data_IF_479460092430
#
_entry.id   IF_479460092430
#
_cell.length_a   1.000
_cell.length_b   1.000
_cell.length_c   1.000
_cell.angle_alpha   90.00
_cell.angle_beta   90.00
_cell.angle_gamma   90.00
#
_symmetry.space_group_name_H-M   'P 1'
#
loop_
_entity.id
_entity.type
_entity.pdbx_description
1 polymer ?
#
# COMPACT_ATOMS: atom_id res chain seq x y z
N UNK A 1 -28.09 -18.54 8.00
CA UNK A 1 -27.38 -18.05 9.23
C UNK A 1 -26.17 -17.32 8.88
N UNK A 2 -26.27 -15.53 9.63
CA UNK A 2 -25.22 -15.11 8.91
C UNK A 2 -24.49 -14.85 9.83
N UNK A 3 -23.36 -15.29 9.31
CA UNK A 3 -21.51 -15.13 9.32
C UNK A 3 -20.81 -14.21 9.03
N UNK A 4 -19.83 -13.60 9.95
CA UNK A 4 -19.29 -11.89 9.37
C UNK A 4 -18.23 -12.39 8.94
N UNK A 5 -17.94 -11.62 8.15
CA UNK A 5 -16.29 -11.61 7.80
C UNK A 5 -15.14 -12.06 8.57
N UNK A 6 -14.65 -11.66 9.61
CA UNK A 6 -13.82 -11.99 10.64
C UNK A 6 -14.08 -13.77 10.92
N UNK A 7 -15.49 -14.11 11.22
CA UNK A 7 -15.60 -15.50 11.36
C UNK A 7 -15.27 -16.36 10.05
N UNK A 8 -15.21 -15.53 8.72
CA UNK A 8 -14.63 -16.83 7.67
C UNK A 8 -13.30 -16.58 7.68
N UNK A 9 -13.02 -16.06 7.81
CA UNK A 9 -11.34 -15.29 7.95
C UNK A 9 -11.20 -16.38 9.17
N UNK A 10 -11.20 -16.13 10.33
CA UNK A 10 -10.95 -17.19 11.22
C UNK A 10 -11.36 -18.54 11.31
N UNK A 11 -12.17 -18.77 10.22
CA UNK A 11 -12.42 -20.43 10.05
C UNK A 11 -11.52 -20.81 9.35
N UNK A 12 -10.79 -20.23 8.41
CA UNK A 12 -9.67 -20.80 6.96
C UNK A 12 -8.79 -20.34 7.81
N UNK A 13 -8.36 -20.14 8.96
CA UNK A 13 -7.02 -19.72 9.48
C UNK A 13 -6.68 -20.84 10.36
N UNK A 14 -8.15 -21.49 10.91
CA UNK A 14 -7.71 -22.29 11.58
C UNK A 14 -7.71 -23.92 10.57
N UNK A 15 -8.08 -23.72 9.71
CA UNK A 15 -8.08 -25.32 8.89
C UNK A 15 -6.79 -25.65 8.84
N UNK A 16 -6.54 -26.95 9.56
CA UNK A 16 -5.16 -27.76 9.75
C UNK A 16 -4.18 -27.40 10.82
N UNK A 17 -4.87 -26.27 11.66
CA UNK A 17 -3.95 -25.60 12.73
C UNK A 17 -4.11 -26.79 14.08
N UNK A 18 -2.76 -27.00 14.43
CA UNK A 18 -3.12 -27.80 15.47
C UNK A 18 -3.40 -26.79 16.77
N UNK A 19 -4.41 -27.82 17.78
CA UNK A 19 -4.95 -27.40 18.93
C UNK A 19 -4.13 -27.17 19.43
N UNK A 20 -4.56 -26.20 20.53
CA UNK A 20 -3.56 -25.52 21.25
C UNK A 20 -2.43 -23.99 20.56
N UNK A 21 -2.62 -24.29 19.47
CA UNK A 21 -1.14 -23.13 18.96
C UNK A 21 -1.69 -21.60 19.24
N UNK A 22 -0.33 -20.94 19.61
CA UNK A 22 -0.48 -19.24 19.31
C UNK A 22 -1.02 -18.68 18.31
N UNK A 23 -1.93 -19.22 17.77
CA UNK A 23 -2.64 -18.42 16.37
C UNK A 23 -3.58 -17.48 16.81
N UNK A 24 -4.15 -17.28 17.74
CA UNK A 24 -5.27 -16.32 18.86
C UNK A 24 -4.60 -14.60 18.33
N UNK A 25 -3.15 -15.09 19.13
CA UNK A 25 -2.07 -13.88 19.37
C UNK A 25 -2.41 -12.81 17.88
N UNK A 26 -1.85 -13.45 16.73
CA UNK A 26 -1.94 -12.95 15.65
C UNK A 26 -3.08 -11.99 15.32
N UNK A 27 -4.35 -13.42 15.30
CA UNK A 27 -5.58 -13.10 14.58
C UNK A 27 -6.03 -12.02 15.50
N UNK A 28 -6.10 -12.37 16.94
CA UNK A 28 -6.78 -10.68 17.71
C UNK A 28 -5.77 -9.44 17.55
N UNK A 29 -4.86 -9.49 16.86
CA UNK A 29 -4.16 -8.08 16.89
C UNK A 29 -4.79 -7.87 15.67
N UNK A 30 -4.48 -8.89 14.95
CA UNK A 30 -4.95 -8.55 13.34
C UNK A 30 -6.20 -7.73 12.91
N UNK A 31 -7.01 -8.61 13.43
CA UNK A 31 -8.35 -8.30 13.03
C UNK A 31 -9.23 -6.99 14.41
N UNK A 32 -8.70 -7.55 15.73
CA UNK A 32 -9.12 -6.91 17.30
C UNK A 32 -10.54 -7.48 17.58
N UNK A 33 -10.19 -8.73 17.26
CA UNK A 33 -11.72 -9.33 18.17
C UNK A 33 -10.78 -10.52 18.99
N UNK A 34 -11.55 -10.85 19.83
CA UNK A 34 -11.40 -12.02 20.46
C UNK A 34 -11.39 -14.08 19.88
N UNK A 35 -10.53 -14.22 18.51
CA UNK A 35 -10.35 -15.58 17.75
C UNK A 35 -10.84 -16.50 19.18
N UNK A 36 -10.35 -16.80 20.08
CA UNK A 36 -10.25 -17.60 20.77
C UNK A 36 -12.07 -17.84 21.23
N UNK A 37 -13.01 -17.22 21.34
CA UNK A 37 -14.44 -17.02 21.57
C UNK A 37 -15.32 -17.16 19.90
N UNK A 38 -14.62 -16.90 18.86
CA UNK A 38 -15.14 -16.76 17.99
C UNK A 38 -14.69 -18.41 17.11
N UNK A 39 -13.43 -18.95 17.20
CA UNK A 39 -13.16 -20.27 17.19
C UNK A 39 -14.60 -21.18 17.83
N UNK A 40 -14.31 -20.88 19.24
CA UNK A 40 -15.50 -21.98 19.55
C UNK A 40 -16.80 -22.05 19.42
N UNK A 41 -17.55 -20.45 19.01
CA UNK A 41 -18.64 -20.48 18.04
C UNK A 41 -18.52 -21.41 16.71
N UNK A 42 -17.30 -21.10 16.30
CA UNK A 42 -17.32 -21.79 14.82
C UNK A 42 -17.36 -23.49 15.02
N UNK A 43 -17.15 -23.98 16.36
CA UNK A 43 -17.52 -25.54 16.26
C UNK A 43 -18.77 -25.81 16.73
N UNK A 44 -19.56 -24.89 17.82
CA UNK A 44 -21.10 -24.72 18.15
C UNK A 44 -21.55 -25.01 17.04
N UNK A 45 -21.52 -24.15 16.11
CA UNK A 45 -22.36 -23.58 14.55
C UNK A 45 -21.80 -25.11 13.37
N UNK A 46 -20.92 -26.38 13.89
CA UNK A 46 -20.73 -27.28 13.09
C UNK A 46 -20.09 -26.85 11.68
N UNK A 47 -19.15 -25.81 11.65
CA UNK A 47 -18.75 -25.22 10.69
C UNK A 47 -17.13 -25.80 11.29
N UNK A 48 -16.55 -26.11 12.05
CA UNK A 48 -14.97 -26.17 11.89
C UNK A 48 -15.26 -27.76 13.30
N UNK A 49 -14.67 -28.66 13.25
CA UNK A 49 -14.38 -29.68 14.26
C UNK A 49 -12.92 -29.76 14.97
N UNK A 50 -12.70 -30.66 15.83
CA UNK A 50 -11.20 -31.17 16.48
C UNK A 50 -11.25 -32.51 15.96
N UNK A 51 -10.02 -32.33 14.96
CA UNK A 51 -10.07 -33.78 14.26
C UNK A 51 -8.66 -34.30 15.71
N UNK A 52 -9.43 -35.29 16.37
CA UNK A 52 -8.68 -35.72 17.60
C UNK A 52 -7.72 -36.91 17.65
N UNK A 53 -7.47 -37.30 16.42
CA UNK A 53 -6.38 -38.35 15.93
C UNK A 53 -5.09 -37.46 15.32
N UNK A 54 -5.07 -36.10 14.90
CA UNK A 54 -4.00 -34.70 14.42
C UNK A 54 -3.95 -34.29 15.53
N UNK A 55 -4.71 -34.17 16.60
CA UNK A 55 -5.10 -32.65 17.84
C UNK A 55 -4.86 -31.52 16.99
N UNK A 56 -5.69 -31.49 16.08
CA UNK A 56 -5.75 -30.58 14.77
C UNK A 56 -6.82 -29.85 14.75
N UNK A 57 -7.44 -28.44 14.24
CA UNK A 57 -8.32 -28.64 13.67
C UNK A 57 -9.07 -28.79 12.18
N UNK A 58 -10.33 -28.57 11.88
CA UNK A 58 -10.62 -29.15 10.44
C UNK A 58 -12.04 -28.73 10.40
N UNK A 59 -12.32 -28.45 8.83
CA UNK A 59 -13.67 -27.35 8.62
C UNK A 59 -14.17 -28.95 8.27
N UNK A 60 -15.42 -28.69 8.41
CA UNK A 60 -16.65 -29.54 8.12
C UNK A 60 -16.96 -29.39 6.35
N UNK A 61 -17.53 -29.97 6.16
CA UNK A 61 -18.36 -30.14 4.74
C UNK A 61 -19.05 -28.14 4.52
N UNK A 62 -19.94 -27.93 5.30
CA UNK A 62 -20.37 -27.15 5.44
C UNK A 62 -19.56 -25.98 5.69
N UNK A 63 -18.35 -25.58 6.24
CA UNK A 63 -17.19 -24.88 6.93
C UNK A 63 -16.76 -24.47 5.29
N UNK A 64 -16.04 -25.35 4.58
CA UNK A 64 -15.86 -25.35 3.34
C UNK A 64 -16.50 -24.85 2.31
N UNK A 65 -17.50 -24.92 2.08
CA UNK A 65 -19.10 -24.36 1.13
C UNK A 65 -18.30 -22.40 1.80
N UNK A 66 -18.93 -22.46 2.98
CA UNK A 66 -18.74 -21.19 3.50
C UNK A 66 -17.56 -20.42 2.86
N UNK A 67 -16.29 -21.23 3.06
CA UNK A 67 -15.09 -20.18 2.33
C UNK A 67 -15.46 -20.30 1.00
N UNK A 68 -15.64 -20.98 0.19
CA UNK A 68 -15.51 -20.96 -0.78
C UNK A 68 -16.51 -20.29 -1.72
N UNK A 69 -17.41 -19.61 -1.11
CA UNK A 69 -18.91 -18.74 -1.03
C UNK A 69 -18.31 -17.49 -0.95
N UNK A 70 -17.02 -17.64 -0.30
CA UNK A 70 -16.46 -16.01 -0.02
C UNK A 70 -14.80 -15.83 -0.31
N UNK A 71 -14.95 -16.02 -1.42
CA UNK A 71 -13.13 -16.27 -1.59
C UNK A 71 -12.37 -14.44 -1.65
N UNK A 72 -13.62 -13.46 -1.87
CA UNK A 72 -13.10 -12.07 -1.46
C UNK A 72 -12.43 -12.05 -0.58
N UNK A 73 -12.49 -12.80 0.73
CA UNK A 73 -12.33 -12.15 2.19
C UNK A 73 -10.84 -13.08 2.25
N UNK A 74 -10.60 -14.18 1.27
CA UNK A 74 -9.47 -14.75 1.48
C UNK A 74 -8.83 -14.43 1.02
N UNK A 75 -9.20 -13.38 -0.16
CA UNK A 75 -8.42 -12.29 -1.41
C UNK A 75 -7.51 -11.20 -0.52
N UNK A 76 -8.23 -10.89 0.27
CA UNK A 76 -8.35 -9.32 1.17
C UNK A 76 -7.30 -10.12 1.98
N UNK A 77 -7.51 -10.85 3.27
CA UNK A 77 -6.15 -11.44 4.06
C UNK A 77 -5.06 -11.53 3.59
N UNK A 78 -5.13 -12.47 2.15
CA UNK A 78 -3.60 -12.13 2.08
C UNK A 78 -2.37 -10.95 1.90
N UNK A 79 -3.70 -9.92 1.48
CA UNK A 79 -3.12 -8.53 0.82
C UNK A 79 -2.94 -7.42 2.07
N UNK A 80 -1.71 -7.30 2.43
CA UNK A 80 -1.27 -6.04 4.29
C UNK A 80 -1.45 -5.04 3.42
N UNK A 81 -1.26 -4.90 2.15
CA UNK A 81 -1.63 -3.44 1.75
C UNK A 81 -3.26 -2.84 1.93
N UNK A 82 -3.83 -4.10 1.11
CA UNK A 82 -5.47 -4.01 1.31
C UNK A 82 -5.99 -3.64 2.50
N UNK A 83 -5.81 -4.29 3.47
CA UNK A 83 -5.93 -3.86 4.68
C UNK A 83 -6.01 -2.68 5.21
N UNK A 84 -4.15 -2.16 4.96
CA UNK A 84 -4.55 -1.15 5.65
C UNK A 84 -5.17 0.23 4.80
N UNK A 85 -6.02 -0.11 3.78
CA UNK A 85 -6.20 0.88 2.60
C UNK A 85 -7.89 0.41 2.42
N UNK A 86 -8.49 -0.27 2.97
CA UNK A 86 -9.80 -0.50 3.01
C UNK A 86 -10.03 -1.42 4.52
N UNK A 87 -10.94 -0.90 5.06
CA UNK A 87 -11.74 -2.04 6.01
C UNK A 87 -12.41 -2.98 5.46
N UNK A 88 -12.21 -4.06 6.35
CA UNK A 88 -12.57 -5.04 6.04
C UNK A 88 -14.09 -5.31 5.52
N UNK A 89 -15.40 -4.43 6.87
CA UNK A 89 -16.34 -4.76 6.67
C UNK A 89 -17.08 -4.23 5.62
N UNK A 90 -16.41 -2.79 5.40
CA UNK A 90 -16.76 -1.75 3.95
C UNK A 90 -16.44 -3.04 2.55
N UNK A 91 -15.01 -3.48 2.31
CA UNK A 91 -15.03 -4.23 1.37
C UNK A 91 -16.02 -5.59 1.29
N UNK A 92 -16.07 -6.13 2.16
CA UNK A 92 -17.10 -7.25 2.21
C UNK A 92 -18.33 -6.83 2.10
N UNK A 93 -19.16 -5.85 2.73
CA UNK A 93 -20.60 -5.28 2.33
C UNK A 93 -20.94 -4.72 0.70
N UNK A 94 -19.85 -4.30 0.22
CA UNK A 94 -19.79 -3.16 -1.09
C UNK A 94 -19.82 -4.32 -1.92
N UNK A 95 -18.82 -5.62 -2.34
CA UNK A 95 -18.86 -6.40 -2.92
C UNK A 95 -20.17 -7.32 -2.71
N UNK A 96 -20.90 -7.73 -1.86
CA UNK A 96 -22.19 -8.65 -1.83
C UNK A 96 -23.11 -7.20 -2.32
N UNK A 97 -23.14 -6.11 -2.05
CA UNK A 97 -24.03 -4.88 -3.23
C UNK A 97 -23.73 -4.52 -4.24
N UNK A 98 -22.51 -4.99 -5.05
CA UNK A 98 -22.24 -4.15 -5.96
C UNK A 98 -22.36 -4.77 -7.52
N UNK A 99 -23.46 -6.27 -7.17
CA UNK A 99 -23.56 -7.44 -7.69
C UNK A 99 -22.20 -7.69 -9.43
N UNK A 100 -20.74 -7.23 -9.18
CA UNK A 100 -19.64 -7.09 -9.58
C UNK A 100 -19.24 -8.38 -9.66
N UNK A 101 -19.16 -8.83 -10.43
CA UNK A 101 -18.68 -10.39 -10.31
C UNK A 101 -16.93 -10.72 -10.05
N UNK A 102 -16.22 -9.80 -9.92
CA UNK A 102 -14.91 -9.50 -9.41
C UNK A 102 -14.70 -8.70 -8.52
N UNK A 103 -14.37 -9.36 -7.28
CA UNK A 103 -13.67 -8.44 -6.07
C UNK A 103 -12.81 -7.51 -6.27
N UNK A 104 -11.78 -8.03 -6.87
CA UNK A 104 -10.91 -7.37 -7.43
C UNK A 104 -11.02 -5.62 -7.77
N UNK A 105 -12.00 -5.69 -8.60
CA UNK A 105 -12.52 -4.43 -9.39
C UNK A 105 -13.52 -3.55 -8.34
N UNK A 106 -13.85 -4.55 -7.38
CA UNK A 106 -14.34 -3.34 -5.81
C UNK A 106 -13.58 -3.01 -5.36
N UNK A 107 -12.36 -3.75 -4.91
CA UNK A 107 -11.16 -3.23 -4.55
C UNK A 107 -10.57 -1.96 -4.71
N UNK A 108 -10.25 -2.44 -6.29
CA UNK A 108 -9.78 -0.69 -6.90
C UNK A 108 -11.05 0.06 -6.71
N UNK A 109 -12.19 0.25 -6.74
CA UNK A 109 -12.80 1.28 -7.15
C UNK A 109 -12.61 1.67 -5.46
N UNK A 110 -13.10 1.24 -3.95
CA UNK A 110 -12.43 1.51 -3.19
C UNK A 110 -11.12 2.10 -2.80
N UNK A 111 -10.45 1.79 -3.56
CA UNK A 111 -9.00 2.51 -3.38
C UNK A 111 -8.88 3.66 -3.95
N UNK A 112 -10.12 3.47 -5.22
CA UNK A 112 -10.07 5.03 -6.15
C UNK A 112 -10.34 6.11 -5.15
N UNK A 113 -11.50 6.00 -4.59
CA UNK A 113 -12.43 6.19 -3.55
C UNK A 113 -11.75 7.30 -2.52
N UNK A 114 -11.10 6.08 -1.82
CA UNK A 114 -9.47 6.44 -0.58
C UNK A 114 -8.63 7.00 -1.21
N UNK A 115 -8.26 7.29 -2.70
CA UNK A 115 -6.97 8.02 -3.23
C UNK A 115 -7.64 9.82 -3.12
N UNK A 116 -8.91 10.06 -3.61
CA UNK A 116 -9.54 11.02 -3.35
C UNK A 116 -9.61 11.65 -2.11
N UNK A 117 -10.16 11.07 -1.25
CA UNK A 117 -10.24 11.24 0.29
C UNK A 117 -8.77 11.77 0.96
N UNK A 118 -7.96 10.64 0.68
CA UNK A 118 -6.23 10.69 1.03
C UNK A 118 -6.01 11.97 0.71
N UNK A 119 -5.83 12.71 -0.84
CA UNK A 119 -5.50 13.64 -1.46
C UNK A 119 -6.06 15.12 -0.80
N UNK A 120 -7.66 15.08 -0.33
CA UNK A 120 -8.38 15.97 0.02
C UNK A 120 -7.55 16.62 1.66
N UNK A 121 -7.65 15.35 2.19
CA UNK A 121 -6.77 15.20 3.45
C UNK A 121 -5.41 15.59 3.87
N UNK A 122 -4.59 15.73 2.02
CA UNK A 122 -3.15 16.06 2.52
C UNK A 122 -2.33 15.22 2.64
N UNK A 123 -2.48 13.43 3.09
CA UNK A 123 -2.57 12.07 3.67
C UNK A 123 -1.69 11.60 2.20
N UNK A 124 -0.42 12.27 2.47
CA UNK A 124 0.36 12.23 0.94
C UNK A 124 0.69 10.63 1.21
N UNK A 125 0.78 9.64 2.23
CA UNK A 125 1.72 8.72 2.49
C UNK A 125 0.30 7.44 2.46
N UNK A 126 -0.49 7.77 2.92
CA UNK A 126 -1.51 6.80 2.54
C UNK A 126 -2.22 7.04 0.89
N UNK A 127 -2.11 8.28 0.54
CA UNK A 127 -1.89 8.29 -1.00
C UNK A 127 -1.19 7.46 -1.79
N UNK A 128 0.15 7.55 -1.10
CA UNK A 128 1.32 6.70 -2.21
C UNK A 128 1.35 5.35 -1.70
N UNK A 129 0.42 4.95 -0.77
CA UNK A 129 0.12 3.09 -0.11
C UNK A 129 -0.98 2.78 -1.10
N UNK A 130 -2.25 3.93 -1.52
CA UNK A 130 -2.87 3.57 -1.99
C UNK A 130 -2.66 3.33 -3.82
N UNK A 131 -1.92 4.02 -4.18
CA UNK A 131 -1.56 3.66 -5.58
C UNK A 131 -0.23 2.04 -5.54
N UNK A 132 0.16 2.25 -4.28
CA UNK A 132 0.93 0.71 -4.47
C UNK A 132 0.19 -0.31 -4.51
N UNK A 133 -1.04 -0.27 -3.62
CA UNK A 133 -2.10 -1.37 -3.25
C UNK A 133 -2.74 -1.55 -4.88
N UNK A 134 -3.07 -0.53 -5.45
CA UNK A 134 -3.56 -0.50 -6.77
C UNK A 134 -2.69 -1.24 -7.80
N UNK A 135 -1.06 -0.93 -7.66
CA UNK A 135 -0.67 -0.81 -8.67
C UNK A 135 -0.54 -2.99 -8.49
N UNK A 136 -0.20 -3.75 -7.47
CA UNK A 136 -0.35 -4.83 -6.89
C UNK A 136 -1.37 -5.36 -7.54
N UNK A 137 -2.65 -4.76 -7.47
CA UNK A 137 -4.30 -5.28 -7.62
C UNK A 137 -3.88 -5.61 -9.26
N UNK A 138 -3.76 -4.53 -9.99
CA UNK A 138 -3.71 -4.14 -11.60
C UNK A 138 -2.47 -5.69 -11.81
N UNK A 139 -1.31 -5.49 -11.77
CA UNK A 139 -0.41 -6.55 -11.22
C UNK A 139 -0.86 -8.48 -11.32
N UNK A 140 -1.90 -8.63 -10.56
CA UNK A 140 -2.65 -9.59 -10.37
C UNK A 140 -3.73 -10.21 -11.36
N UNK A 141 -4.33 -9.27 -12.37
CA UNK A 141 -4.94 -9.21 -13.07
C UNK A 141 -4.38 -8.89 -14.65
N UNK A 142 -3.12 -8.98 -14.87
CA UNK A 142 -2.10 -8.79 -16.13
C UNK A 142 -2.48 -7.44 -16.60
N UNK A 143 -2.70 -6.50 -15.76
CA UNK A 143 -2.91 -5.32 -16.49
C UNK A 143 -1.63 -4.39 -16.30
N UNK A 144 -0.42 -4.76 -16.78
CA UNK A 144 0.94 -4.32 -16.66
C UNK A 144 0.99 -2.73 -16.89
N UNK A 145 0.22 -2.06 -17.56
CA UNK A 145 0.65 -0.70 -18.31
C UNK A 145 -0.53 -0.27 -16.91
N UNK A 146 -1.46 -0.32 -16.57
CA UNK A 146 -1.95 -0.15 -15.21
C UNK A 146 -0.96 -0.01 -13.60
N UNK A 147 -0.76 -1.27 -14.20
CA UNK A 147 0.58 -1.48 -13.01
C UNK A 147 2.01 -0.28 -12.53
N UNK A 148 2.57 -0.12 -14.22
CA UNK A 148 3.49 0.93 -14.57
C UNK A 148 2.97 2.66 -14.00
N UNK A 149 1.82 3.15 -14.39
CA UNK A 149 1.19 3.97 -14.02
C UNK A 149 1.32 4.25 -12.59
N UNK A 150 0.81 3.25 -12.23
CA UNK A 150 0.69 3.33 -10.03
C UNK A 150 2.19 3.24 -9.76
N UNK A 151 3.04 2.62 -10.01
CA UNK A 151 4.53 2.61 -9.55
C UNK A 151 5.38 3.73 -10.13
N UNK A 152 4.63 4.83 -10.95
CA UNK A 152 5.66 5.68 -11.24
C UNK A 152 4.59 6.75 -10.55
N UNK A 153 3.25 6.92 -10.21
CA UNK A 153 2.86 7.43 -9.23
C UNK A 153 3.63 7.55 -7.72
N UNK A 154 3.78 6.23 -7.33
CA UNK A 154 4.39 6.16 -5.79
C UNK A 154 6.11 6.43 -6.43
N UNK A 155 6.60 6.28 -7.06
CA UNK A 155 7.72 6.86 -7.49
C UNK A 155 7.96 8.52 -7.04
N UNK A 156 7.21 9.24 -8.29
CA UNK A 156 7.21 10.66 -8.27
C UNK A 156 6.73 11.01 -6.90
N UNK A 157 5.76 10.85 -5.84
CA UNK A 157 5.40 11.25 -4.57
C UNK A 157 6.54 10.77 -3.50
N UNK A 158 7.01 9.87 -3.62
CA UNK A 158 8.61 9.46 -2.94
C UNK A 158 9.71 10.21 -3.38
N UNK A 159 9.49 10.42 -4.33
CA UNK A 159 10.36 11.82 -4.85
C UNK A 159 10.44 13.59 -4.73
N UNK A 160 8.53 13.66 -4.18
CA UNK A 160 8.25 14.88 -3.93
C UNK A 160 8.95 15.52 -2.32
N UNK A 161 9.00 14.38 -1.26
CA UNK A 161 9.51 14.56 -0.13
C UNK A 161 7.93 15.47 0.55
N UNK A 162 6.91 14.90 0.25
CA UNK A 162 5.58 15.30 0.77
C UNK A 162 5.45 14.32 1.92
N UNK A 163 5.21 14.79 3.08
CA UNK A 163 4.30 14.27 4.28
C UNK A 163 2.49 15.05 4.43
N UNK A 164 2.59 14.31 5.42
CA UNK A 164 1.27 14.51 5.42
C UNK A 164 0.72 15.96 5.93
N UNK A 165 -0.07 16.87 5.46
CA UNK A 165 -0.75 18.06 5.60
C UNK A 165 0.20 18.91 4.98
N UNK A 166 0.57 18.55 3.85
CA UNK A 166 1.75 18.99 2.78
C UNK A 166 2.95 19.42 3.72
N UNK A 167 3.39 18.85 4.49
CA UNK A 167 4.79 19.02 5.37
C UNK A 167 6.01 18.40 4.49
N UNK A 168 6.58 19.02 4.04
CA UNK A 168 8.04 18.55 3.56
C UNK A 168 9.12 17.94 3.91
N UNK A 169 9.76 17.14 3.93
CA UNK A 169 11.01 16.65 4.59
C UNK A 169 11.64 16.14 4.09
N UNK A 170 12.95 16.84 3.64
CA UNK A 170 13.95 16.44 2.47
C UNK A 170 14.56 15.20 2.91
N UNK A 171 14.53 14.84 4.06
CA UNK A 171 15.49 13.76 4.78
C UNK A 171 14.80 12.24 5.09
N UNK A 172 13.69 12.68 3.84
CA UNK A 172 12.50 11.10 3.79
C UNK A 172 12.78 11.72 2.24
N UNK A 173 13.29 11.85 1.70
CA UNK A 173 13.07 11.77 0.27
C UNK A 173 14.35 10.61 -0.32
N UNK A 174 13.55 9.71 -0.51
CA UNK A 174 14.60 8.37 -1.31
C UNK A 174 13.56 7.46 -2.13
N UNK A 175 14.27 7.02 -2.87
CA UNK A 175 13.70 6.01 -4.17
C UNK A 175 13.61 4.34 -3.16
N UNK A 176 12.50 3.63 -3.59
CA UNK A 176 12.14 2.24 -2.80
C UNK A 176 12.73 1.16 -3.64
N UNK A 177 13.56 0.43 -3.37
CA UNK A 177 14.59 -0.55 -4.31
C UNK A 177 13.28 -1.52 -5.00
N UNK A 178 12.62 -1.79 -3.90
CA UNK A 178 11.77 -2.52 -4.70
C UNK A 178 10.23 -2.22 -5.67
N UNK A 179 10.70 -1.17 -5.83
CA UNK A 179 9.67 -0.14 -6.49
C UNK A 179 10.17 0.24 -8.03
N UNK A 180 12.02 0.17 -8.16
CA UNK A 180 12.71 0.26 -8.91
C UNK A 180 12.55 -1.31 -10.15
N UNK A 181 12.87 -1.87 -9.17
CA UNK A 181 12.54 -3.43 -9.46
C UNK A 181 11.52 -3.57 -10.39
N UNK A 182 10.52 -3.35 -9.63
CA UNK A 182 8.96 -3.99 -10.82
C UNK A 182 8.89 -3.21 -11.77
N UNK A 183 9.35 -2.08 -11.45
CA UNK A 183 8.99 -1.04 -12.84
C UNK A 183 10.15 -1.92 -14.30
N UNK A 184 11.00 -2.06 -13.97
CA UNK A 184 12.35 -2.99 -14.31
C UNK A 184 12.02 -4.08 -15.16
N UNK A 185 11.47 -4.74 -14.15
CA UNK A 185 10.26 -6.23 -14.91
C UNK A 185 9.57 -5.24 -16.27
N UNK A 186 8.64 -4.27 -15.34
CA UNK A 186 7.38 -3.77 -16.53
C UNK A 186 8.02 -3.15 -17.48
N UNK A 187 9.30 -3.00 -17.53
CA UNK A 187 9.56 -2.13 -18.73
C UNK A 187 10.24 -2.86 -20.16
N UNK A 188 10.62 -4.12 -19.35
CA UNK A 188 11.25 -5.31 -19.95
C UNK A 188 9.78 -6.19 -20.73
N UNK A 189 8.78 -6.18 -19.76
CA UNK A 189 7.90 -6.94 -20.62
C UNK A 189 7.21 -6.73 -21.55
N UNK A 190 7.02 -5.35 -21.77
CA UNK A 190 6.27 -4.05 -22.29
C UNK A 190 7.42 -3.81 -23.96
N UNK A 191 8.06 -4.06 -23.23
CA UNK A 191 9.30 -3.92 -24.31
C UNK A 191 9.53 -1.94 -24.68
N UNK A 192 9.20 -1.13 -23.69
CA UNK A 192 8.83 0.34 -23.80
C UNK A 192 10.37 0.69 -23.71
N UNK A 193 10.74 1.60 -24.60
CA UNK A 193 11.80 2.31 -24.90
C UNK A 193 11.54 3.89 -24.07
N UNK A 194 12.89 4.30 -23.85
CA UNK A 194 13.47 5.65 -22.95
C UNK A 194 12.09 6.71 -23.20
N UNK A 195 12.46 6.93 -24.33
CA UNK A 195 11.34 7.95 -24.86
C UNK A 195 9.67 7.76 -24.63
N UNK A 196 9.55 6.38 -25.06
CA UNK A 196 7.90 6.07 -24.49
C UNK A 196 8.03 6.34 -22.66
N UNK A 197 9.06 5.67 -22.11
CA UNK A 197 9.18 5.58 -20.62
C UNK A 197 8.64 7.40 -20.11
N UNK A 198 9.59 8.18 -20.78
CA UNK A 198 9.42 9.57 -20.82
C UNK A 198 8.12 10.00 -20.97
N UNK A 199 7.50 9.78 -21.60
CA UNK A 199 6.39 10.11 -22.39
C UNK A 199 4.92 9.49 -21.05
N UNK A 200 5.08 8.23 -20.85
CA UNK A 200 4.22 7.62 -19.41
C UNK A 200 4.53 8.35 -18.68
N UNK A 201 5.83 8.76 -17.94
CA UNK A 201 6.42 9.82 -16.55
C UNK A 201 5.78 10.81 -16.46
N UNK A 202 6.09 11.51 -17.42
CA UNK A 202 5.58 12.78 -17.94
C UNK A 202 4.13 13.07 -17.38
N UNK A 203 3.26 12.52 -18.29
CA UNK A 203 1.84 12.44 -18.21
C UNK A 203 1.36 12.12 -16.53
N UNK A 204 2.01 11.10 -15.66
CA UNK A 204 1.73 10.59 -14.67
C UNK A 204 2.18 11.67 -13.67
N UNK A 205 3.21 12.78 -14.00
CA UNK A 205 3.06 13.96 -12.67
C UNK A 205 2.19 15.18 -13.15
N UNK A 206 2.24 14.81 -14.09
CA UNK A 206 1.23 16.35 -14.92
C UNK A 206 -0.51 16.13 -14.26
N UNK A 207 -1.07 14.49 -14.22
CA UNK A 207 -2.10 14.20 -13.69
C UNK A 207 -2.08 14.10 -12.09
N UNK A 208 -0.63 13.86 -11.77
CA UNK A 208 -0.82 13.99 -10.12
C UNK A 208 -0.88 15.33 -9.90
N UNK A 209 -0.04 16.47 -10.15
CA UNK A 209 -0.48 17.38 -9.79
C UNK A 209 0.12 18.02 -8.43
N UNK A 210 1.10 17.72 -7.75
CA UNK A 210 1.64 17.49 -6.52
C UNK A 210 1.74 19.04 -5.88
N UNK A 211 1.00 19.39 -4.59
CA UNK A 211 1.54 20.96 -4.36
C UNK A 211 2.87 21.39 -4.41
N UNK A 212 3.70 20.51 -4.09
CA UNK A 212 5.35 20.33 -4.48
C UNK A 212 6.20 19.76 -4.82
N UNK A 213 7.00 20.10 -5.71
CA UNK A 213 8.15 19.65 -6.01
C UNK A 213 9.43 19.35 -5.54
N UNK A 214 10.68 18.33 -5.13
CA UNK A 214 11.88 19.03 -4.97
C UNK A 214 12.49 18.73 -5.75
N UNK A 215 12.35 18.11 -6.76
CA UNK A 215 13.14 18.27 -8.11
C UNK A 215 12.26 18.58 -9.13
N UNK A 216 12.95 18.97 -10.75
CA UNK A 216 12.40 19.04 -11.82
C UNK A 216 12.22 18.14 -12.33
N UNK A 217 11.09 17.14 -13.02
CA UNK A 217 10.27 16.26 -14.02
C UNK A 217 11.32 15.70 -14.73
N UNK A 218 11.86 16.78 -15.29
CA UNK A 218 13.01 15.85 -16.26
C UNK A 218 14.56 15.27 -15.48
N UNK A 219 14.93 15.81 -14.11
CA UNK A 219 15.66 15.87 -12.78
C UNK A 219 15.21 14.16 -12.40
N UNK A 220 14.07 14.15 -12.18
CA UNK A 220 13.10 13.17 -11.44
C UNK A 220 13.23 11.77 -12.56
N UNK A 221 13.28 12.10 -13.74
CA UNK A 221 13.04 11.47 -14.92
C UNK A 221 15.09 10.68 -15.38
N UNK A 222 15.66 11.85 -15.13
CA UNK A 222 16.97 11.05 -14.72
C UNK A 222 17.39 10.07 -13.72
N UNK A 223 17.00 10.57 -13.05
CA UNK A 223 17.33 9.81 -11.18
C UNK A 223 16.10 7.71 -11.21
N UNK A 224 15.31 8.31 -12.32
CA UNK A 224 14.70 6.74 -12.75
C UNK A 224 15.47 5.82 -13.60
N UNK A 225 15.83 6.60 -14.55
CA UNK A 225 16.66 5.90 -15.70
C UNK A 225 18.37 5.46 -14.86
N UNK A 226 18.71 6.35 -14.36
CA UNK A 226 19.82 5.68 -13.98
C UNK A 226 19.68 4.91 -12.47
N UNK A 227 18.45 4.59 -12.31
CA UNK A 227 17.75 3.65 -10.63
C UNK A 227 17.73 2.48 -11.72
N UNK A 228 17.30 2.47 -12.72
CA UNK A 228 16.99 1.55 -13.92
C UNK A 228 18.12 0.44 -13.77
N UNK A 229 19.69 1.11 -14.54
CA UNK A 229 20.58 1.25 -14.87
C UNK A 229 21.66 0.53 -13.21
N UNK A 230 21.39 1.28 -12.89
CA UNK A 230 22.89 1.28 -11.99
C UNK A 230 22.18 0.57 -10.54
N UNK A 231 20.86 0.50 -9.90
CA UNK A 231 20.08 0.59 -8.98
C UNK A 231 19.56 1.48 -8.05
N UNK A 232 18.71 1.37 -7.30
CA UNK A 232 18.13 2.40 -6.63
C UNK A 232 19.02 3.07 -5.86
N UNK A 233 20.47 2.01 -5.06
CA UNK A 233 20.87 2.71 -4.07
C UNK A 233 22.04 3.82 -4.44
N UNK A 234 22.72 3.34 -5.92
CA UNK A 234 22.99 4.47 -6.69
C UNK A 234 22.52 6.23 -6.65
N UNK A 235 21.35 5.91 -6.40
CA UNK A 235 20.78 7.18 -6.70
C UNK A 235 19.96 8.09 -5.25
N UNK A 236 19.98 6.64 -4.36
CA UNK A 236 20.04 7.22 -3.06
C UNK A 236 20.50 7.77 -1.91
N UNK A 237 22.01 7.35 -2.83
CA UNK A 237 23.51 8.34 -2.34
C UNK A 237 23.27 9.73 -2.52
N UNK A 238 22.52 9.75 -3.81
CA UNK A 238 23.01 11.28 -5.04
C UNK A 238 21.74 12.16 -4.29
N UNK A 239 20.85 11.65 -4.24
CA UNK A 239 19.34 11.99 -2.92
C UNK A 239 19.92 12.67 -1.84
N UNK A 240 20.20 11.80 -0.86
CA UNK A 240 21.09 11.89 0.12
C UNK A 240 22.26 13.14 -0.02
N UNK A 241 22.97 13.36 -0.59
CA UNK A 241 23.79 14.24 -0.98
C UNK A 241 23.34 15.51 -1.10
N UNK A 242 22.54 15.42 -2.09
CA UNK A 242 21.33 17.02 -2.31
C UNK A 242 20.24 17.19 -0.85
N UNK A 243 20.45 16.12 -0.37
CA UNK A 243 19.37 16.78 0.67
C UNK A 243 20.50 17.35 1.73
N UNK A 244 21.96 16.56 2.37
CA UNK A 244 22.71 17.70 2.89
C UNK A 244 22.80 19.03 2.59
N UNK A 245 22.83 19.32 1.55
CA UNK A 245 23.33 20.83 0.55
C UNK A 245 22.16 21.51 1.17
N UNK A 246 20.53 21.01 1.24
CA UNK A 246 19.53 21.86 0.98
C UNK A 246 19.13 22.14 2.44
N UNK A 247 19.41 20.77 3.33
CA UNK A 247 19.27 21.31 5.18
C UNK A 247 20.43 22.50 5.65
N UNK A 248 21.53 22.21 5.34
CA UNK A 248 22.43 23.29 5.56
C UNK A 248 22.45 24.67 5.04
N UNK A 249 21.80 24.66 3.74
CA UNK A 249 21.37 26.30 2.99
C UNK A 249 19.93 26.53 4.04
N UNK A 250 18.90 25.59 4.53
CA UNK A 250 17.55 25.85 5.12
C UNK A 250 17.96 26.83 7.02
N UNK A 251 18.75 25.88 7.36
CA UNK A 251 19.75 26.09 8.78
C UNK A 251 20.43 28.01 8.78
N UNK A 252 21.40 27.78 7.94
CA UNK A 252 21.84 28.97 7.37
C UNK A 252 20.78 30.27 7.49
N UNK A 253 20.04 30.12 6.48
CA UNK A 253 18.94 30.57 5.96
C UNK A 253 18.03 31.61 7.79
N UNK A 254 17.64 30.31 8.48
CA UNK A 254 16.88 30.57 9.56
C UNK A 254 17.64 31.19 11.15
N UNK A 255 19.49 31.17 10.77
CA UNK A 255 20.16 31.33 11.38
C UNK A 255 20.38 33.34 11.29
N UNK A 256 20.58 33.41 9.94
CA UNK A 256 20.37 34.76 9.31
C UNK A 256 19.19 35.35 9.96
N UNK A 257 17.44 34.73 9.73
CA UNK A 257 16.80 35.69 10.25
C UNK A 257 16.47 35.43 11.87
N UNK A 258 17.23 34.86 12.27
CA UNK A 258 17.42 34.96 14.01
C UNK A 258 18.47 36.12 14.14
N UNK A 259 19.32 36.06 13.66
CA UNK A 259 20.19 37.61 13.92
C UNK A 259 19.65 38.77 13.40
N UNK A 260 18.78 39.01 12.62
CA UNK A 260 17.80 39.62 12.26
C UNK A 260 16.94 40.17 13.54
N UNK A 261 16.26 39.44 13.62
CA UNK A 261 15.32 39.38 14.73
C UNK A 261 15.58 40.02 15.65
N UNK A 262 16.83 39.79 16.79
CA UNK A 262 17.69 39.88 17.39
C UNK A 262 18.12 41.53 17.75
N UNK A 263 18.86 41.73 16.54
CA UNK A 263 18.93 42.84 16.28
C UNK A 263 17.94 44.18 16.10
N UNK A 264 17.14 43.45 15.54
CA UNK A 264 15.38 44.61 15.61
C UNK A 264 14.96 44.55 16.73
N UNK A 265 14.91 43.70 17.89
CA UNK A 265 14.10 44.10 19.36
C UNK A 265 15.53 43.99 20.44
N UNK A 266 16.86 44.59 19.99
CA UNK A 266 17.67 45.11 21.35
C UNK A 266 17.68 46.51 20.85
N UNK A 267 16.97 47.46 20.58
CA UNK A 267 17.20 48.42 20.80
C UNK A 267 15.58 49.20 21.49
#
# INVERSE_FOLDING_TARGET
>A
MNINPEEILILKEYDEVKAGSRINDYLDKQYNIDSAKIKDKLIEKSLMEVNQKKASYALTARGEEIINDHPHLIYYHRRKLLQKNIDLNKFHNTYLESKESSYRKVALDLLKENSKKARKKKAWNDYRNIFLSMANIYRDIDKDQKTLKNLMKVYHIDLSGLSNNNNFNPIMIRIAPGIIDEIKELIVELQYQEDELKTIYQSVVERLDLPRQNYSVSKQFEYLITALKDGAESVNIKIQKDNIKLTKKQEKDKGIIKGILSKIFSK
#
